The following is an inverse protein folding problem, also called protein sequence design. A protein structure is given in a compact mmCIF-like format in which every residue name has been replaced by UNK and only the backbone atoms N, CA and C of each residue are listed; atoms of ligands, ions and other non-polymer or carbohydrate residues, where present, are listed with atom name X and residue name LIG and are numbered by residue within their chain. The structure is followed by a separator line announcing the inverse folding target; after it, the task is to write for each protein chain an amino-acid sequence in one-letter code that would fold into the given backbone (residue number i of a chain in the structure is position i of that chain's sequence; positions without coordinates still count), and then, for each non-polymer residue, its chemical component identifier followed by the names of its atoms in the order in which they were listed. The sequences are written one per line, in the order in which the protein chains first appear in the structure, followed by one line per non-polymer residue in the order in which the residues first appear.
data_IF_393701750312
#
_entry.id   IF_393701750312
#
_cell.length_a   1.000
_cell.length_b   1.000
_cell.length_c   1.000
_cell.angle_alpha   90.00
_cell.angle_beta   90.00
_cell.angle_gamma   90.00
#
_symmetry.space_group_name_H-M   'P 1'
#
loop_
_entity.id
_entity.type
_entity.pdbx_description
1 polymer ?
#
# COMPACT_ATOMS: atom_id res chain seq x y z
N UNK A 1 3.40 -14.35 0.18
CA UNK A 1 3.02 -15.54 1.47
C UNK A 1 1.33 -15.00 2.17
N UNK A 2 0.99 -13.93 2.13
CA UNK A 2 -0.31 -13.59 2.61
C UNK A 2 -1.64 -14.26 1.88
N UNK A 3 -1.45 -14.59 0.46
CA UNK A 3 -2.52 -15.22 -0.49
C UNK A 3 -3.41 -16.17 0.01
N UNK A 4 -2.55 -17.16 0.89
CA UNK A 4 -3.22 -18.06 1.39
C UNK A 4 -4.30 -17.71 2.55
N UNK A 5 -3.58 -16.70 3.32
CA UNK A 5 -4.72 -16.08 4.44
C UNK A 5 -5.59 -15.40 3.80
N UNK A 6 -5.86 -14.99 2.90
CA UNK A 6 -6.49 -13.67 2.37
C UNK A 6 -7.84 -14.86 1.54
N UNK A 7 -7.41 -15.75 0.72
CA UNK A 7 -7.82 -16.97 0.30
C UNK A 7 -9.32 -17.45 1.59
N UNK A 8 -8.50 -17.88 2.64
CA UNK A 8 -9.12 -18.25 3.75
C UNK A 8 -10.43 -17.22 4.66
N UNK A 9 -9.28 -16.23 4.47
CA UNK A 9 -10.35 -14.67 5.16
C UNK A 9 -11.69 -14.67 4.57
N UNK A 10 -11.26 -15.04 3.50
CA UNK A 10 -12.84 -14.41 2.28
C UNK A 10 -13.99 -15.60 2.23
N UNK A 11 -13.24 -16.49 2.40
CA UNK A 11 -13.98 -17.90 2.49
C UNK A 11 -14.53 -17.96 3.95
N UNK A 12 -13.96 -17.48 5.02
CA UNK A 12 -14.60 -17.25 6.33
C UNK A 12 -15.60 -16.44 6.52
N UNK A 13 -17.15 -17.48 6.97
CA UNK A 13 -18.16 -16.99 7.36
C UNK A 13 -18.22 -17.53 8.99
N UNK A 14 -18.89 -16.01 9.61
CA UNK A 14 -18.86 -15.45 10.64
C UNK A 14 -19.87 -16.63 11.42
N UNK A 15 -21.18 -16.75 10.61
CA UNK A 15 -22.06 -17.45 11.18
C UNK A 15 -21.81 -19.07 11.51
N UNK A 16 -20.56 -19.76 10.56
CA UNK A 16 -20.00 -20.99 11.08
C UNK A 16 -19.33 -21.01 12.44
N UNK A 17 -19.15 -19.91 12.52
CA UNK A 17 -18.32 -20.12 13.91
C UNK A 17 -19.48 -20.08 15.26
N UNK A 18 -20.39 -19.15 14.94
CA UNK A 18 -21.54 -18.77 16.28
C UNK A 18 -22.25 -19.79 16.00
N UNK A 19 -22.33 -21.45 15.23
CA UNK A 19 -22.85 -22.31 14.82
C UNK A 19 -22.04 -23.71 15.69
N UNK A 20 -20.88 -23.24 16.37
CA UNK A 20 -20.30 -23.94 17.19
C UNK A 20 -19.64 -25.13 16.00
N UNK A 21 -19.42 -24.98 15.09
CA UNK A 21 -18.51 -25.71 13.77
C UNK A 21 -17.00 -25.87 13.69
N UNK A 22 -16.71 -24.47 14.20
CA UNK A 22 -15.11 -24.40 14.97
C UNK A 22 -14.99 -24.00 15.98
N UNK A 23 -14.23 -24.22 16.91
CA UNK A 23 -13.61 -23.66 17.91
C UNK A 23 -13.08 -22.70 17.89
N UNK A 24 -12.53 -22.30 17.43
CA UNK A 24 -11.02 -21.35 16.52
C UNK A 24 -11.00 -20.83 15.10
N UNK A 25 -10.16 -19.74 15.01
CA UNK A 25 -9.76 -19.90 13.58
C UNK A 25 -8.37 -20.41 12.95
N UNK A 26 -7.65 -21.15 13.94
CA UNK A 26 -6.72 -22.15 13.13
C UNK A 26 -7.12 -23.45 12.91
N UNK A 27 -8.02 -23.61 13.60
CA UNK A 27 -9.15 -25.27 13.40
C UNK A 27 -9.80 -25.14 11.98
N UNK A 28 -10.38 -24.09 11.75
CA UNK A 28 -10.92 -23.76 10.30
C UNK A 28 -9.98 -23.33 9.64
N UNK A 29 -9.06 -23.00 9.34
CA UNK A 29 -7.90 -22.88 8.70
C UNK A 29 -7.25 -24.20 8.25
N UNK A 30 -7.33 -24.63 9.25
CA UNK A 30 -6.21 -26.68 9.18
C UNK A 30 -7.87 -27.01 8.17
N UNK A 31 -9.11 -26.84 8.95
CA UNK A 31 -9.85 -27.88 8.09
C UNK A 31 -10.05 -27.77 6.45
N UNK A 32 -10.32 -26.21 6.50
CA UNK A 32 -10.58 -25.68 5.04
C UNK A 32 -9.43 -26.19 4.28
N UNK A 33 -8.22 -25.90 4.74
CA UNK A 33 -7.25 -26.30 3.81
C UNK A 33 -7.04 -27.69 3.28
N UNK A 34 -6.99 -28.76 4.00
CA UNK A 34 -7.25 -30.13 4.19
C UNK A 34 -8.59 -30.25 2.99
N UNK A 35 -10.02 -29.54 3.51
CA UNK A 35 -10.73 -30.09 2.49
C UNK A 35 -10.47 -29.42 0.86
N UNK A 36 -10.23 -28.30 0.95
CA UNK A 36 -9.76 -27.93 -0.25
C UNK A 36 -8.49 -27.95 -1.08
N UNK A 37 -7.68 -28.35 -0.12
CA UNK A 37 -6.28 -28.97 -0.87
C UNK A 37 -5.89 -27.23 -1.15
N UNK A 38 -4.28 -27.67 -1.35
CA UNK A 38 -2.88 -26.84 -0.94
C UNK A 38 -3.71 -25.93 -2.89
N UNK A 39 -3.83 -26.74 -3.50
CA UNK A 39 -4.68 -25.71 -4.84
C UNK A 39 -5.53 -25.16 -5.00
N UNK A 40 -6.54 -25.31 -3.98
CA UNK A 40 -7.82 -24.13 -3.88
C UNK A 40 -7.19 -23.68 -2.61
N UNK A 41 -6.50 -23.41 -1.92
CA UNK A 41 -6.03 -22.47 -0.84
C UNK A 41 -4.39 -21.48 -2.15
N UNK A 42 -4.47 -21.95 -3.11
CA UNK A 42 -3.29 -21.22 -3.51
C UNK A 42 -4.55 -20.40 -5.30
N UNK A 43 -5.24 -20.76 -5.41
CA UNK A 43 -6.40 -20.38 -6.42
C UNK A 43 -6.57 -19.15 -6.04
N UNK A 44 -5.97 -18.04 -7.21
CA UNK A 44 -6.67 -16.95 -6.89
C UNK A 44 -4.82 -15.83 -6.75
N UNK A 45 -4.03 -16.16 -5.95
CA UNK A 45 -2.74 -15.91 -6.25
C UNK A 45 -1.98 -14.95 -6.96
N UNK A 46 -2.34 -15.15 -8.18
CA UNK A 46 -1.82 -14.02 -8.96
C UNK A 46 -2.51 -12.89 -9.13
N UNK A 47 -4.09 -12.56 -8.52
CA UNK A 47 -4.66 -11.27 -8.70
C UNK A 47 -3.80 -10.85 -7.50
N UNK A 48 -3.67 -11.56 -6.45
CA UNK A 48 -3.18 -11.04 -5.17
C UNK A 48 -1.60 -10.41 -5.48
N UNK A 49 -0.88 -11.18 -5.98
CA UNK A 49 0.34 -11.37 -6.62
C UNK A 49 0.46 -9.84 -7.40
N UNK A 50 -0.28 -9.90 -8.68
CA UNK A 50 -0.55 -8.41 -9.31
C UNK A 50 -1.16 -7.36 -8.14
N UNK A 51 -1.81 -7.36 -7.31
CA UNK A 51 -2.40 -6.29 -6.76
C UNK A 51 -1.68 -5.82 -5.84
N UNK A 52 -0.86 -6.38 -5.24
CA UNK A 52 0.32 -6.50 -3.89
C UNK A 52 1.92 -5.52 -4.82
N UNK A 53 2.33 -6.40 -5.66
CA UNK A 53 3.44 -5.69 -6.60
C UNK A 53 3.06 -4.82 -7.75
N UNK A 54 1.88 -4.36 -7.96
CA UNK A 54 1.88 -3.06 -8.67
C UNK A 54 1.49 -1.70 -7.52
N UNK A 55 0.78 -2.40 -6.19
CA UNK A 55 0.02 -1.33 -5.31
C UNK A 55 1.44 -0.89 -4.52
N UNK A 56 2.26 -1.87 -4.22
CA UNK A 56 3.86 -1.78 -3.81
C UNK A 56 4.60 -1.06 -4.06
N UNK A 57 4.77 -1.05 -5.73
CA UNK A 57 5.36 -0.16 -6.63
C UNK A 57 4.61 1.47 -6.70
N UNK A 58 3.62 1.64 -6.68
CA UNK A 58 2.75 3.01 -6.73
C UNK A 58 3.15 3.42 -5.54
N UNK A 59 3.11 2.82 -4.29
CA UNK A 59 3.49 3.83 -2.90
C UNK A 59 4.36 3.81 -3.36
N UNK A 60 5.56 3.51 -3.51
CA UNK A 60 6.89 3.53 -3.02
C UNK A 60 7.18 4.83 -3.70
N UNK A 61 7.44 4.56 -5.27
CA UNK A 61 7.27 5.48 -6.10
C UNK A 61 6.47 7.17 -5.99
N UNK A 62 5.05 7.10 -5.25
CA UNK A 62 4.90 8.21 -4.60
C UNK A 62 5.25 8.49 -3.56
N UNK A 63 5.59 7.77 -2.27
CA UNK A 63 6.27 7.92 -1.15
C UNK A 63 7.62 8.69 -1.52
N UNK A 64 8.69 8.18 -2.14
CA UNK A 64 9.79 8.65 -2.91
C UNK A 64 9.52 10.50 -3.81
N UNK A 65 9.08 10.24 -4.57
CA UNK A 65 8.29 11.33 -4.94
C UNK A 65 8.16 12.61 -4.43
N UNK A 66 7.44 12.29 -3.31
CA UNK A 66 7.19 13.41 -2.35
C UNK A 66 8.17 13.73 -1.39
N UNK A 67 8.87 12.37 -0.71
CA UNK A 67 9.67 12.62 0.08
C UNK A 67 10.95 12.98 -0.31
N UNK A 68 11.24 12.74 -1.84
CA UNK A 68 12.79 13.55 -2.46
C UNK A 68 12.45 14.99 -3.01
N UNK A 69 11.98 14.42 -4.17
CA UNK A 69 11.63 15.20 -5.10
C UNK A 69 10.81 16.89 -4.57
N UNK A 70 9.51 16.66 -3.99
CA UNK A 70 8.89 17.54 -3.71
C UNK A 70 9.46 18.48 -2.24
N UNK A 71 9.76 17.86 -1.59
CA UNK A 71 10.84 18.09 -0.53
C UNK A 71 12.13 19.27 -1.02
N UNK A 72 12.56 18.44 -1.93
CA UNK A 72 13.92 18.94 -2.55
C UNK A 72 13.25 20.53 -3.17
N UNK A 73 12.93 20.61 -3.98
CA UNK A 73 12.17 21.70 -4.51
C UNK A 73 11.57 22.45 -3.77
N UNK A 74 10.63 22.53 -2.92
CA UNK A 74 10.54 23.28 -1.75
C UNK A 74 11.78 23.95 -0.81
N UNK A 75 12.41 23.25 -0.59
CA UNK A 75 13.51 23.82 0.40
C UNK A 75 14.30 24.65 -0.56
N UNK A 76 14.59 23.94 -1.53
CA UNK A 76 15.62 24.76 -2.70
C UNK A 76 14.97 26.21 -3.30
N UNK A 77 13.20 25.84 -3.25
CA UNK A 77 12.87 27.01 -3.61
C UNK A 77 12.95 28.17 -2.37
N UNK A 78 12.33 27.62 -0.87
CA UNK A 78 11.85 28.41 -0.01
C UNK A 78 13.37 29.20 0.33
N UNK A 79 14.41 27.90 1.08
CA UNK A 79 15.66 28.51 1.91
C UNK A 79 16.63 28.81 0.26
N UNK A 80 15.99 28.91 -0.90
CA UNK A 80 17.10 29.06 -1.78
C UNK A 80 17.14 30.52 -1.77
N UNK A 81 16.15 31.23 -1.25
CA UNK A 81 16.36 32.70 -1.68
C UNK A 81 16.84 33.50 -0.57
N UNK A 82 17.62 34.33 -0.08
CA UNK A 82 18.11 34.91 0.63
C UNK A 82 17.31 36.21 1.45
N UNK A 83 15.88 36.64 0.67
CA UNK A 83 14.97 37.27 1.05
C UNK A 83 13.96 36.68 1.86
N UNK A 84 13.71 35.39 1.97
CA UNK A 84 12.88 34.62 2.68
C UNK A 84 13.27 33.90 3.35
N UNK A 85 14.68 34.29 3.95
CA UNK A 85 15.33 33.34 5.43
C UNK A 85 15.33 34.78 6.62
N UNK A 86 14.98 33.80 7.49
CA UNK A 86 14.68 34.83 8.63
C UNK A 86 15.78 35.90 9.20
N UNK A 87 16.07 36.70 9.73
CA UNK A 87 16.52 37.64 10.34
C UNK A 87 17.76 37.17 10.57
N UNK A 88 17.99 36.07 11.90
CA UNK A 88 18.75 35.55 12.41
C UNK A 88 20.09 34.71 11.66
N UNK A 89 19.05 34.00 10.15
CA UNK A 89 19.81 33.16 9.16
C UNK A 89 20.28 33.88 8.02
N UNK A 90 20.02 35.01 8.00
CA UNK A 90 20.98 36.25 6.98
C UNK A 90 22.02 36.82 7.66
N UNK A 91 21.79 36.92 8.97
CA UNK A 91 22.67 37.95 10.11
C UNK A 91 23.89 36.94 10.17
N UNK A 92 23.90 35.21 10.56
CA UNK A 92 24.69 34.10 10.29
C UNK A 92 25.25 34.22 9.23
N UNK A 93 24.48 34.15 8.24
CA UNK A 93 25.23 34.41 6.42
C UNK A 93 26.34 35.21 6.34
N UNK A 94 26.14 36.27 6.79
CA UNK A 94 26.77 37.70 6.67
C UNK A 94 27.70 38.01 8.02
N UNK A 95 27.67 37.38 8.94
CA UNK A 95 28.57 37.10 10.09
C UNK A 95 30.06 36.13 9.46
N UNK A 96 29.30 34.80 8.73
CA UNK A 96 30.30 34.02 8.14
C UNK A 96 30.99 34.21 7.14
N UNK A 97 30.54 35.49 6.52
CA UNK A 97 31.39 35.93 4.52
C UNK A 97 32.73 36.18 5.06
N UNK A 98 33.88 35.42 4.72
CA UNK A 98 34.74 35.65 4.83
C UNK A 98 35.72 34.39 5.57
N UNK A 99 35.37 33.45 6.08
CA UNK A 99 35.54 32.25 6.49
C UNK A 99 35.43 31.21 5.14
N UNK A 100 36.52 30.81 5.09
CA UNK A 100 36.86 29.16 4.44
C UNK A 100 36.63 28.29 4.13
N UNK A 101 35.02 28.06 4.83
CA UNK A 101 33.69 27.23 4.66
C UNK A 101 32.37 28.42 4.74
N UNK A 102 31.54 27.27 3.20
CA UNK A 102 30.81 27.98 3.02
C UNK A 102 29.39 28.07 4.29
N UNK A 103 28.94 29.47 4.97
CA UNK A 103 27.83 29.21 5.59
C UNK A 103 26.74 27.89 5.98
N UNK A 104 25.92 27.30 6.57
CA UNK A 104 25.20 26.33 6.63
C UNK A 104 24.04 26.98 7.27
N UNK A 105 22.85 26.51 6.29
CA UNK A 105 21.84 26.62 6.93
C UNK A 105 20.66 25.37 6.87
N UNK A 106 20.15 25.52 8.48
CA UNK A 106 19.38 23.83 8.81
C UNK A 106 17.90 24.52 8.41
N UNK A 107 17.29 23.89 7.67
CA UNK A 107 15.55 24.10 7.50
C UNK A 107 15.09 24.19 8.78
N UNK A 108 13.96 24.30 8.88
CA UNK A 108 12.91 23.75 10.10
C UNK A 108 12.85 22.65 10.62
N UNK A 109 13.33 22.27 11.55
CA UNK A 109 13.08 20.63 12.02
C UNK A 109 12.00 19.69 11.95
N UNK A 110 10.73 21.18 11.83
CA UNK A 110 9.17 20.08 11.34
C UNK A 110 9.13 20.10 10.27
N UNK A 111 10.04 20.92 9.42
CA UNK A 111 9.48 20.26 7.50
C UNK A 111 9.61 19.26 6.94
N UNK A 112 10.54 18.44 7.62
CA UNK A 112 10.93 16.91 7.17
C UNK A 112 10.15 15.60 7.90
N UNK A 113 9.66 15.94 8.81
CA UNK A 113 8.34 15.03 9.69
C UNK A 113 6.98 15.62 8.60
N UNK A 114 6.96 16.77 8.09
CA UNK A 114 5.96 17.40 7.69
C UNK A 114 5.43 16.42 5.94
N UNK A 115 7.05 16.66 5.55
CA UNK A 115 6.69 16.22 4.17
C UNK A 115 6.71 14.49 4.36
N UNK A 116 6.91 14.61 5.42
CA UNK A 116 7.08 12.73 5.38
C UNK A 116 5.29 12.15 5.84
N UNK A 117 5.24 12.74 6.45
CA UNK A 117 3.18 12.81 6.62
C UNK A 117 2.56 12.81 5.33
N UNK A 118 3.09 13.93 4.50
CA UNK A 118 2.63 14.46 3.28
C UNK A 118 3.31 12.91 2.19
N UNK A 119 4.03 12.39 2.25
CA UNK A 119 4.50 11.32 1.51
C UNK A 119 3.84 9.97 1.62
N UNK A 120 3.97 9.75 3.25
CA UNK A 120 3.01 8.88 3.38
C UNK A 120 1.33 8.77 3.72
N UNK A 121 1.00 10.15 2.96
CA UNK A 121 -0.89 10.04 2.92
C UNK A 121 -0.73 9.67 1.23
N UNK A 122 0.01 10.55 0.36
CA UNK A 122 0.01 10.12 -0.69
C UNK A 122 0.38 8.77 -1.78
N UNK A 123 1.64 8.48 -0.89
CA UNK A 123 1.41 7.22 -1.66
C UNK A 123 0.67 5.72 -0.78
N UNK A 124 -0.43 6.15 0.43
CA UNK A 124 -1.28 5.20 0.79
C UNK A 124 -2.80 5.92 -0.44
N UNK A 125 -3.08 7.05 -0.67
CA UNK A 125 -3.79 7.03 -1.76
C UNK A 125 -3.45 6.54 -3.11
N UNK A 126 -2.48 6.61 -3.59
CA UNK A 126 -1.54 6.30 -4.54
C UNK A 126 -1.73 4.72 -4.73
N UNK A 127 -1.46 4.09 -3.68
CA UNK A 127 -1.96 2.18 -3.41
C UNK A 127 -3.35 1.78 -3.83
N UNK A 128 -4.03 3.10 -2.54
CA UNK A 128 -5.49 2.48 -2.47
C UNK A 128 -5.91 2.14 -3.96
N UNK A 129 -5.64 3.65 -4.85
CA UNK A 129 -6.39 3.65 -6.63
C UNK A 129 -6.00 2.36 -6.84
N UNK A 130 -4.87 1.74 -6.68
CA UNK A 130 -4.58 0.32 -7.40
C UNK A 130 -5.36 -0.71 -6.84
N UNK A 131 -5.31 -0.83 -5.14
CA UNK A 131 -5.91 -2.01 -4.08
C UNK A 131 -7.04 -2.34 -4.63
N UNK A 132 -7.60 -1.48 -4.60
CA UNK A 132 -9.06 -1.32 -4.21
C UNK A 132 -9.86 -1.70 -5.54
N UNK A 133 -9.79 -1.83 -6.83
CA UNK A 133 -10.49 -1.61 -8.12
C UNK A 133 -9.62 -3.82 -8.26
N UNK A 134 -9.00 -4.28 -7.70
CA UNK A 134 -8.17 -5.02 -8.05
C UNK A 134 -9.02 -6.14 -6.70
N UNK A 135 -8.80 -5.65 -5.66
CA UNK A 135 -9.62 -6.63 -4.45
C UNK A 135 -11.14 -6.39 -4.83
N UNK A 136 -11.95 -5.45 -5.47
CA UNK A 136 -13.44 -5.90 -5.41
C UNK A 136 -13.17 -6.95 -6.67
N UNK A 137 -12.37 -7.32 -7.57
CA UNK A 137 -12.59 -7.92 -8.71
C UNK A 137 -12.01 -9.20 -8.03
N UNK A 138 -11.31 -9.14 -7.24
CA UNK A 138 -10.44 -10.81 -6.09
C UNK A 138 -11.39 -11.07 -5.50
N UNK A 139 -12.67 -10.64 -4.58
CA UNK A 139 -13.89 -10.87 -3.57
C UNK A 139 -14.71 -11.50 -4.92
N UNK A 140 -14.78 -11.04 -5.79
CA UNK A 140 -15.78 -11.80 -6.88
C UNK A 140 -15.36 -13.13 -7.00
N UNK A 141 -13.90 -13.15 -7.52
CA UNK A 141 -12.76 -13.91 -7.78
C UNK A 141 -13.52 -15.56 -6.48
N UNK A 142 -13.04 -15.07 -5.50
CA UNK A 142 -12.99 -16.09 -4.12
C UNK A 142 -14.36 -16.82 -4.03
N UNK A 143 -15.37 -15.25 -4.19
CA UNK A 143 -17.18 -15.92 -4.24
C UNK A 143 -16.90 -17.22 -4.82
N UNK A 144 -16.50 -16.93 -6.27
CA UNK A 144 -17.01 -17.92 -6.89
C UNK A 144 -15.57 -19.43 -7.11
N UNK A 145 -14.93 -19.03 -6.53
CA UNK A 145 -13.93 -20.37 -6.38
C UNK A 145 -14.48 -21.18 -5.04
N UNK A 146 -15.29 -20.46 -4.14
CA UNK A 146 -16.31 -21.09 -3.34
C UNK A 146 -17.29 -22.24 -3.61
N UNK A 147 -18.09 -20.96 -4.57
CA UNK A 147 -18.69 -22.23 -5.41
C UNK A 147 -18.51 -22.89 -5.78
N UNK A 148 -17.40 -22.90 -6.34
CA UNK A 148 -16.77 -24.22 -7.07
C UNK A 148 -16.58 -25.57 -6.27
N UNK A 149 -16.08 -25.11 -4.85
CA UNK A 149 -15.58 -25.96 -4.26
C UNK A 149 -16.69 -26.50 -3.75
N UNK A 150 -17.35 -26.16 -3.34
CA UNK A 150 -18.42 -26.65 -2.31
C UNK A 150 -19.49 -27.80 -3.10
N UNK A 151 -19.31 -27.33 -4.65
CA UNK A 151 -20.45 -28.29 -6.19
C UNK A 151 -19.52 -29.04 -6.10
N UNK A 152 -18.15 -29.01 -6.35
CA UNK A 152 -16.90 -30.28 -6.98
C UNK A 152 -16.85 -31.05 -5.38
N UNK A 153 -17.18 -30.50 -4.69
CA UNK A 153 -17.01 -31.81 -2.65
C UNK A 153 -18.45 -32.38 -3.45
N UNK A 154 -19.65 -32.17 -3.90
CA UNK A 154 -20.90 -33.01 -4.24
C UNK A 154 -20.44 -33.65 -5.06
N UNK A 155 -19.83 -33.67 -6.49
CA UNK A 155 -19.78 -34.40 -7.17
C UNK A 155 -18.95 -34.92 -7.40
N UNK A 156 -18.34 -36.29 -7.25
CA UNK A 156 -16.97 -37.14 -7.47
C UNK A 156 -15.80 -36.90 -8.71
N UNK A 157 -16.05 -35.44 -8.65
CA UNK A 157 -14.98 -34.75 -9.54
C UNK A 157 -13.50 -34.50 -9.47
N UNK A 158 -13.81 -34.70 -8.18
CA UNK A 158 -12.01 -34.42 -6.73
C UNK A 158 -11.49 -35.32 -7.37
N UNK A 159 -11.19 -36.35 -8.22
CA UNK A 159 -10.13 -37.20 -8.58
C UNK A 159 -9.29 -37.37 -9.82
N UNK A 160 -10.01 -36.02 -10.88
CA UNK A 160 -9.36 -35.50 -11.83
C UNK A 160 -8.67 -34.22 -11.77
N UNK A 161 -7.14 -35.04 -11.38
CA UNK A 161 -6.19 -33.56 -10.95
C UNK A 161 -6.21 -32.44 -12.71
N UNK A 162 -6.32 -32.56 -13.70
CA UNK A 162 -6.19 -31.73 -14.99
C UNK A 162 -7.87 -31.21 -15.22
N UNK A 163 -8.93 -31.45 -14.65
CA UNK A 163 -9.97 -31.10 -14.79
C UNK A 163 -10.09 -30.29 -13.66
N UNK A 164 -9.06 -30.51 -12.55
CA UNK A 164 -9.78 -29.14 -11.61
C UNK A 164 -8.70 -27.83 -12.09
N UNK A 165 -7.93 -28.14 -12.57
CA UNK A 165 -7.43 -27.15 -13.49
C UNK A 165 -7.90 -26.10 -14.75
N UNK A 166 -8.31 -26.83 -15.29
CA UNK A 166 -9.28 -26.01 -16.08
C UNK A 166 -10.62 -25.50 -15.77
N UNK A 167 -10.92 -25.51 -14.84
CA UNK A 167 -11.91 -25.15 -13.81
C UNK A 167 -11.59 -23.81 -13.09
N UNK A 168 -10.25 -23.58 -12.56
CA UNK A 168 -10.15 -23.00 -12.24
C UNK A 168 -9.24 -21.47 -12.96
N UNK A 169 -8.94 -21.85 -14.01
CA UNK A 169 -8.55 -21.46 -15.43
C UNK A 169 -10.12 -20.76 -16.00
N UNK A 170 -11.26 -21.51 -16.21
CA UNK A 170 -11.98 -21.00 -16.32
C UNK A 170 -12.74 -19.99 -15.51
N UNK A 171 -12.60 -20.15 -14.26
CA UNK A 171 -13.43 -19.10 -13.60
C UNK A 171 -12.64 -17.48 -13.56
N UNK A 172 -11.26 -17.62 -14.27
CA UNK A 172 -10.87 -16.17 -13.79
C UNK A 172 -12.01 -15.40 -15.47
N UNK A 173 -12.16 -16.32 -16.25
CA UNK A 173 -12.85 -15.64 -17.19
C UNK A 173 -14.52 -15.29 -16.93
N UNK A 174 -14.89 -16.29 -16.30
CA UNK A 174 -16.26 -16.10 -15.73
C UNK A 174 -16.46 -14.88 -14.96
N UNK A 175 -15.24 -14.93 -13.95
CA UNK A 175 -15.01 -13.82 -12.91
C UNK A 175 -15.24 -12.45 -13.69
N UNK A 176 -14.43 -12.14 -14.69
CA UNK A 176 -14.65 -11.44 -15.60
C UNK A 176 -15.69 -10.73 -16.27
N UNK A 177 -16.63 -11.70 -16.60
CA UNK A 177 -17.90 -11.38 -17.42
C UNK A 177 -19.01 -11.34 -16.30
N UNK A 178 -18.77 -12.23 -14.71
CA UNK A 178 -19.67 -11.44 -13.80
C UNK A 178 -19.46 -9.96 -13.66
N UNK A 179 -18.07 -9.36 -13.21
CA UNK A 179 -17.61 -8.26 -12.80
C UNK A 179 -18.06 -7.29 -14.35
N UNK A 180 -18.34 -7.46 -15.35
CA UNK A 180 -18.93 -6.57 -16.59
C UNK A 180 -20.37 -6.23 -16.66
N UNK A 181 -21.09 -7.98 -15.82
CA UNK A 181 -22.69 -7.84 -15.52
C UNK A 181 -22.77 -6.79 -14.40
N UNK A 182 -22.42 -7.32 -13.20
CA UNK A 182 -22.10 -6.31 -12.29
C UNK A 182 -22.08 -5.12 -12.31
N UNK A 183 -21.44 -4.39 -12.89
CA UNK A 183 -20.98 -3.20 -12.87
C UNK A 183 -21.85 -2.76 -14.34
N UNK A 184 -22.31 -2.84 -15.20
CA UNK A 184 -23.19 -2.82 -15.99
C UNK A 184 -24.69 -2.30 -15.12
N UNK A 185 -25.17 -3.13 -14.20
CA UNK A 185 -26.65 -2.88 -13.51
C UNK A 185 -26.34 -2.17 -12.53
N UNK A 186 -24.99 -1.95 -11.96
CA UNK A 186 -24.50 -0.94 -10.93
C UNK A 186 -24.25 0.60 -11.50
N UNK A 187 -24.65 0.68 -12.41
CA UNK A 187 -24.82 1.78 -13.16
C UNK A 187 -22.91 2.34 -13.86
N UNK A 188 -22.61 1.47 -13.80
CA UNK A 188 -20.89 1.57 -14.71
C UNK A 188 -19.72 0.91 -13.80
N UNK A 189 -18.47 0.73 -14.40
CA UNK A 189 -17.79 -0.20 -13.70
C UNK A 189 -16.77 1.10 -13.19
N UNK A 190 -16.60 1.87 -13.35
CA UNK A 190 -16.57 3.04 -12.14
C UNK A 190 -16.59 3.21 -11.06
N UNK A 191 -17.87 3.07 -11.04
CA UNK A 191 -18.78 3.23 -9.55
C UNK A 191 -18.55 1.69 -9.00
N UNK A 192 -18.70 0.58 -9.93
CA UNK A 192 -18.75 -0.50 -8.89
C UNK A 192 -17.20 -0.66 -8.51
N UNK A 193 -16.00 -0.87 -8.82
CA UNK A 193 -15.11 -0.47 -8.53
C UNK A 193 -14.35 0.05 -6.84
N UNK A 194 -14.72 1.16 -7.51
CA UNK A 194 -14.53 2.02 -6.35
C UNK A 194 -16.08 2.49 -5.77
N UNK A 195 -16.62 2.15 -5.14
CA UNK A 195 -17.49 1.87 -4.72
C UNK A 195 -16.43 1.89 -2.96
N UNK A 196 -17.21 3.22 -2.06
CA UNK A 196 -16.49 2.97 -0.89
C UNK A 196 -15.11 3.63 -0.24
N UNK A 197 -14.19 3.71 -1.68
CA UNK A 197 -12.99 4.18 -1.75
C UNK A 197 -12.39 4.82 -0.83
N UNK A 198 -13.49 6.26 -0.92
CA UNK A 198 -12.77 7.65 -0.03
C UNK A 198 -12.91 6.93 1.66
N UNK A 199 -13.87 6.60 1.65
CA UNK A 199 -13.84 5.80 3.33
C UNK A 199 -12.90 5.06 3.89
N UNK A 200 -12.25 3.68 2.51
CA UNK A 200 -11.45 2.68 2.99
C UNK A 200 -9.92 4.02 3.30
N UNK A 201 -9.88 4.61 1.63
CA UNK A 201 -8.65 4.97 1.61
C UNK A 201 -8.60 6.29 3.29
N UNK A 202 -9.02 6.90 3.32
CA UNK A 202 -9.18 8.02 4.65
C UNK A 202 -9.16 7.18 5.81
N UNK A 203 -9.77 5.43 5.74
CA UNK A 203 -8.96 4.94 7.03
C UNK A 203 -7.81 4.57 7.07
N UNK A 204 -6.99 4.04 6.16
CA UNK A 204 -6.01 3.77 6.13
C UNK A 204 -4.74 4.85 5.95
N UNK A 205 -4.78 5.53 5.65
CA UNK A 205 -3.89 6.69 6.16
C UNK A 205 -3.37 7.04 7.07
N UNK A 206 -4.26 7.55 8.13
CA UNK A 206 -3.59 8.14 9.55
C UNK A 206 -2.81 6.40 9.82
N UNK A 207 -2.51 5.43 9.74
CA UNK A 207 -2.25 4.10 10.20
C UNK A 207 -0.57 4.41 9.05
N UNK A 208 -0.71 4.15 8.12
CA UNK A 208 0.54 4.38 7.34
C UNK A 208 1.31 5.51 7.64
N UNK A 209 0.75 6.65 7.87
CA UNK A 209 1.82 7.83 7.82
C UNK A 209 2.30 7.86 9.13
N UNK A 210 1.53 7.32 10.35
CA UNK A 210 2.05 7.41 11.62
C UNK A 210 2.70 6.15 11.87
N UNK A 211 3.30 5.04 11.05
CA UNK A 211 3.96 4.06 11.10
C UNK A 211 5.35 4.36 10.61
N UNK A 212 5.40 5.43 9.29
CA UNK A 212 6.43 6.19 8.60
C UNK A 212 6.90 6.73 9.65
N UNK A 213 6.11 8.12 10.21
CA UNK A 213 6.98 8.68 11.36
C UNK A 213 7.81 7.94 12.43
N UNK A 214 7.38 7.19 12.82
CA UNK A 214 8.05 5.97 13.93
C UNK A 214 9.00 5.48 13.30
N UNK A 215 9.13 5.02 12.15
CA UNK A 215 10.34 4.66 11.05
C UNK A 215 11.38 5.50 11.12
N UNK A 216 10.98 6.59 10.92
CA UNK A 216 11.89 7.88 10.64
C UNK A 216 12.26 8.32 12.06
N UNK A 217 11.41 8.46 13.14
CA UNK A 217 11.91 8.79 14.38
C UNK A 217 12.97 7.47 14.90
N UNK A 218 13.23 6.23 14.95
CA UNK A 218 13.72 5.74 15.02
C UNK A 218 15.26 5.34 14.28
N UNK A 219 15.03 5.70 12.81
CA UNK A 219 16.19 5.96 12.38
C UNK A 219 17.02 7.17 12.23
N UNK A 220 16.46 8.30 13.01
CA UNK A 220 17.00 9.66 13.10
C UNK A 220 17.55 9.16 14.68
N UNK A 221 17.51 8.57 15.50
CA UNK A 221 17.76 8.12 16.70
C UNK A 221 19.21 7.31 16.81
N UNK A 222 18.75 6.44 16.03
CA UNK A 222 19.44 4.69 15.88
C UNK A 222 20.49 5.29 14.31
N UNK A 223 20.46 5.88 13.40
CA UNK A 223 21.03 6.40 12.01
C UNK A 223 22.43 6.93 12.50
N UNK A 224 23.17 6.73 11.80
CA UNK A 224 24.82 8.41 11.41
C UNK A 224 24.64 8.93 10.91
N UNK A 225 24.87 10.24 12.03
CA UNK A 225 25.10 11.20 11.03
C UNK A 225 25.76 11.58 9.67
N UNK A 226 25.75 10.50 9.08
CA UNK A 226 26.94 10.98 7.83
C UNK A 226 26.16 10.96 6.56
N UNK A 227 24.69 11.28 6.72
CA UNK A 227 24.18 10.81 5.42
C UNK A 227 23.55 12.41 5.33
N UNK A 228 23.82 13.41 5.85
CA UNK A 228 23.55 14.76 5.49
C UNK A 228 23.89 15.29 4.28
N UNK A 229 22.88 15.94 3.20
CA UNK A 229 23.25 16.42 1.81
C UNK A 229 23.07 17.31 2.07
N UNK A 230 24.03 18.03 1.25
CA UNK A 230 24.19 19.49 1.10
C UNK A 230 24.15 19.73 -0.27
N UNK A 231 23.19 21.45 -0.37
CA UNK A 231 22.79 21.71 -1.23
C UNK A 231 23.06 23.04 -1.72
N UNK A 232 24.25 23.29 -2.41
CA UNK A 232 25.41 24.71 -2.93
C UNK A 232 24.44 25.50 -2.79
N UNK A 233 24.38 26.82 -2.64
CA UNK A 233 23.28 27.85 -3.21
C UNK A 233 24.59 29.08 -3.07
N UNK A 234 23.69 30.14 -3.79
CA UNK A 234 24.63 31.24 -4.14
C UNK A 234 25.17 32.20 -2.88
N UNK A 235 26.53 31.68 -1.97
CA UNK A 235 26.94 32.06 -0.83
C UNK A 235 26.85 31.62 0.66
N UNK A 236 26.59 29.95 0.06
CA UNK A 236 25.48 28.69 1.79
C UNK A 236 25.20 27.98 1.03
N UNK A 237 25.31 27.26 1.95
CA UNK A 237 24.75 25.60 1.93
C UNK A 237 23.77 25.40 2.72
N UNK A 238 22.99 24.76 2.19
CA UNK A 238 21.76 23.86 3.06
C UNK A 238 21.77 22.97 3.18
N UNK A 239 21.76 22.07 4.51
CA UNK A 239 22.27 20.98 4.59
C UNK A 239 20.65 20.05 4.91
N UNK A 240 20.33 18.75 4.58
CA UNK A 240 19.20 18.24 4.64
C UNK A 240 19.93 16.68 5.68
N UNK A 241 19.26 16.58 6.74
CA UNK A 241 19.50 15.21 7.66
C UNK A 241 18.64 14.21 7.00
#
# INVERSE_FOLDING_TARGET
LAAPLDALQVRFQAAEMLKGKYKNMWQYGFRKTREIGARGVFAGWTLSFVRDSIGAGAFFTAFEFVKSQCFYSFVSSFYGQFATLSEVQQESIHAQRGHRERPQIKPHYMLEPTFLLLAGASASVAQALIHHPISRIQELHYTRLEWIDTHAHTSKIAGRRLQAFKLYTAAYKKTFKVCLAVARRGGGLRRFLYKNFVMNTLRQVPSTSAGLIIFEVLRRKYGNDDDAVKIPKNGYDIVLL
#
